data_IF_821140839658
#
_entry.id   IF_821140839658
#
_cell.length_a   1.000
_cell.length_b   1.000
_cell.length_c   1.000
_cell.angle_alpha   90.00
_cell.angle_beta   90.00
_cell.angle_gamma   90.00
#
_symmetry.space_group_name_H-M   'P 1'
#
loop_
_entity.id
_entity.type
_entity.pdbx_description
1 polymer ?
#
# COMPACT_ATOMS: atom_id res chain seq x y z
N UNK A 1 9.85 15.40 36.02
CA UNK A 1 10.28 14.58 34.66
C UNK A 1 10.20 13.10 34.14
N UNK A 2 9.04 12.15 35.26
CA UNK A 2 8.63 11.44 34.66
C UNK A 2 7.53 11.67 33.56
N UNK A 3 6.69 12.72 33.84
CA UNK A 3 5.92 13.21 32.45
C UNK A 3 6.77 13.22 31.15
N UNK A 4 7.65 13.38 31.00
CA UNK A 4 8.62 13.79 29.58
C UNK A 4 8.87 12.69 29.30
N UNK A 5 9.53 11.12 29.84
CA UNK A 5 9.87 10.18 29.97
C UNK A 5 8.56 9.28 29.54
N UNK A 6 7.50 9.63 30.25
CA UNK A 6 6.31 8.73 29.89
C UNK A 6 5.66 8.99 28.52
N UNK A 7 5.34 10.51 28.12
CA UNK A 7 5.18 10.72 26.86
C UNK A 7 6.18 10.79 25.92
N UNK A 8 7.64 10.47 25.81
CA UNK A 8 8.41 10.10 25.09
C UNK A 8 8.24 8.21 25.16
N UNK A 9 7.62 7.61 25.89
CA UNK A 9 7.92 6.31 25.27
C UNK A 9 6.53 5.84 24.80
N UNK A 10 5.58 6.61 25.37
CA UNK A 10 4.25 6.86 24.46
C UNK A 10 4.17 6.57 22.26
N UNK A 11 5.12 8.10 22.58
CA UNK A 11 5.36 8.58 21.06
C UNK A 11 6.13 7.14 20.24
N UNK A 12 7.47 6.51 21.14
CA UNK A 12 8.00 5.31 20.26
C UNK A 12 7.12 4.23 19.93
N UNK A 13 6.32 3.83 20.99
CA UNK A 13 4.99 3.21 20.84
C UNK A 13 4.23 3.41 19.64
N UNK A 14 3.69 4.63 19.38
CA UNK A 14 3.30 5.07 18.11
C UNK A 14 3.67 4.83 17.64
N UNK A 15 5.06 5.09 17.22
CA UNK A 15 6.34 4.76 16.09
C UNK A 15 6.46 3.69 15.66
N UNK A 16 6.51 2.53 16.20
CA UNK A 16 6.52 1.43 16.42
C UNK A 16 5.09 0.91 15.66
N UNK A 17 3.94 0.87 16.14
CA UNK A 17 3.06 0.76 15.25
C UNK A 17 2.67 1.27 13.84
N UNK A 18 3.13 2.16 13.82
CA UNK A 18 3.44 2.93 12.45
C UNK A 18 3.49 2.13 11.33
N UNK A 19 4.96 2.12 11.48
CA UNK A 19 6.48 1.14 11.23
C UNK A 19 5.53 -0.18 10.88
N UNK A 20 4.77 -0.92 11.64
CA UNK A 20 4.27 -2.04 11.75
C UNK A 20 3.59 -2.46 10.88
N UNK A 21 2.22 -1.72 11.16
CA UNK A 21 1.10 -1.16 10.10
C UNK A 21 1.62 -0.96 8.74
N UNK A 22 2.66 0.02 8.53
CA UNK A 22 3.82 -0.01 7.03
C UNK A 22 3.77 -1.32 6.63
N UNK A 23 4.22 -2.14 7.27
CA UNK A 23 5.25 -3.72 6.45
C UNK A 23 4.13 -4.16 6.37
N UNK A 24 3.09 -4.09 7.31
CA UNK A 24 1.47 -4.60 6.92
C UNK A 24 0.41 -4.19 5.42
N UNK A 25 0.60 -2.98 4.98
CA UNK A 25 -0.13 -2.59 4.12
C UNK A 25 1.22 -3.05 3.24
N UNK A 26 2.10 -2.59 2.67
CA UNK A 26 3.20 -3.05 1.97
C UNK A 26 2.99 -4.50 1.29
N UNK A 27 2.75 -5.34 2.09
CA UNK A 27 2.69 -6.71 2.20
C UNK A 27 1.52 -7.16 1.12
N UNK A 28 -0.06 -6.56 1.79
CA UNK A 28 -0.97 -6.63 1.39
C UNK A 28 -0.89 -5.87 -0.18
N UNK A 29 -0.45 -4.26 -0.90
CA UNK A 29 -0.38 -4.24 -1.80
C UNK A 29 0.77 -4.62 -2.60
N UNK A 30 1.66 -5.77 -2.37
CA UNK A 30 1.96 -6.39 -2.97
C UNK A 30 1.35 -7.50 -3.76
N UNK A 31 0.61 -8.63 -3.08
CA UNK A 31 0.11 -9.34 -2.73
C UNK A 31 -1.61 -8.80 -3.71
N UNK A 32 -2.00 -7.54 -3.73
CA UNK A 32 -3.17 -7.12 -4.87
C UNK A 32 -2.52 -7.02 -6.40
N UNK A 33 -0.93 -6.37 -5.69
CA UNK A 33 -0.58 -6.20 -7.10
C UNK A 33 -0.29 -7.73 -8.29
N UNK A 34 0.42 -8.56 -7.43
CA UNK A 34 0.17 -9.79 -8.24
C UNK A 34 -1.01 -10.56 -8.96
N UNK A 35 -2.10 -10.28 -7.50
CA UNK A 35 -3.69 -10.31 -8.24
C UNK A 35 -4.19 -9.91 -9.24
N UNK A 36 -3.96 -8.48 -9.42
CA UNK A 36 -4.49 -7.31 -10.94
C UNK A 36 -3.42 -7.89 -11.80
N UNK A 37 -1.95 -8.44 -11.62
CA UNK A 37 -1.22 -9.00 -12.65
C UNK A 37 -2.14 -9.74 -13.04
N UNK A 38 -2.09 -10.77 -12.44
CA UNK A 38 -3.29 -12.53 -12.97
C UNK A 38 -4.32 -12.28 -13.67
N UNK A 39 -4.93 -11.01 -12.87
CA UNK A 39 -6.37 -10.53 -13.67
C UNK A 39 -6.28 -10.18 -15.23
N UNK A 40 -4.90 -9.11 -15.20
CA UNK A 40 -4.51 -8.96 -16.33
C UNK A 40 -4.26 -9.58 -17.53
N UNK A 41 -3.50 -10.66 -17.26
CA UNK A 41 -3.15 -11.46 -18.16
C UNK A 41 -4.02 -12.29 -18.79
N UNK A 42 -5.49 -12.87 -17.40
CA UNK A 42 -6.84 -13.60 -18.17
C UNK A 42 -7.44 -12.58 -18.91
N UNK A 43 -7.68 -11.53 -18.55
CA UNK A 43 -8.14 -10.31 -19.81
C UNK A 43 -7.88 -10.42 -21.07
N UNK A 44 -6.05 -10.20 -21.38
CA UNK A 44 -5.46 -10.19 -22.28
C UNK A 44 -5.15 -11.68 -23.03
N UNK A 45 -4.91 -12.58 -22.42
CA UNK A 45 -5.80 -13.70 -22.98
C UNK A 45 -6.81 -13.89 -23.92
N UNK A 46 -8.13 -13.60 -22.80
CA UNK A 46 -9.31 -13.62 -23.11
C UNK A 46 -9.65 -12.81 -24.40
N UNK A 47 -8.88 -10.77 -24.81
CA UNK A 47 -8.76 -10.72 -25.96
C UNK A 47 -8.01 -11.53 -26.97
N UNK A 48 -7.01 -12.33 -26.85
CA UNK A 48 -6.32 -12.76 -28.25
C UNK A 48 -6.94 -13.85 -28.55
N UNK A 49 -8.03 -14.64 -27.61
CA UNK A 49 -9.11 -15.37 -28.09
C UNK A 49 -9.98 -14.97 -29.11
N UNK A 50 -10.37 -13.03 -28.80
CA UNK A 50 -11.58 -12.62 -29.54
C UNK A 50 -11.04 -11.76 -30.84
N UNK A 51 -9.73 -12.13 -31.27
CA UNK A 51 -9.20 -10.93 -32.14
C UNK A 51 -9.32 -11.37 -33.27
N UNK A 52 -9.50 -12.96 -33.33
CA UNK A 52 -9.53 -13.31 -34.51
C UNK A 52 -10.20 -12.92 -35.91
N UNK A 53 -11.55 -12.12 -35.58
CA UNK A 53 -12.43 -11.68 -36.46
C UNK A 53 -13.28 -10.28 -36.13
N UNK A 54 -12.93 -9.04 -37.10
CA UNK A 54 -13.49 -7.87 -36.32
C UNK A 54 -14.64 -7.99 -35.74
N UNK A 55 -15.63 -9.05 -35.99
CA UNK A 55 -16.78 -8.64 -35.34
C UNK A 55 -16.81 -9.58 -33.42
N UNK A 56 -15.94 -10.49 -34.07
CA UNK A 56 -15.61 -11.26 -32.48
C UNK A 56 -14.73 -10.51 -31.75
N UNK A 57 -13.77 -9.05 -31.88
CA UNK A 57 -13.14 -8.00 -31.63
C UNK A 57 -14.04 -7.30 -30.51
N UNK A 58 -15.03 -6.56 -31.22
CA UNK A 58 -15.59 -5.89 -30.59
C UNK A 58 -16.60 -6.40 -29.46
N UNK A 59 -17.00 -7.47 -29.56
CA UNK A 59 -17.67 -8.18 -28.45
C UNK A 59 -16.40 -8.45 -27.45
N UNK A 60 -15.32 -8.89 -28.54
CA UNK A 60 -13.87 -9.01 -27.12
C UNK A 60 -13.72 -8.11 -26.60
N UNK A 61 -13.15 -6.42 -26.93
CA UNK A 61 -13.50 -5.47 -26.53
C UNK A 61 -14.49 -4.80 -25.86
N UNK A 62 -15.85 -5.30 -25.69
CA UNK A 62 -17.13 -4.70 -24.70
C UNK A 62 -17.10 -5.30 -23.68
N UNK A 63 -16.56 -7.11 -23.64
CA UNK A 63 -16.79 -7.88 -22.62
C UNK A 63 -15.76 -7.48 -21.60
N UNK A 64 -14.74 -7.34 -22.48
CA UNK A 64 -13.02 -7.46 -21.66
C UNK A 64 -13.00 -5.61 -21.24
N UNK A 65 -13.38 -4.93 -21.78
CA UNK A 65 -13.61 -3.45 -21.11
C UNK A 65 -13.69 -3.24 -20.05
N UNK A 66 -14.70 -4.05 -19.20
CA UNK A 66 -15.20 -3.64 -18.07
C UNK A 66 -14.49 -4.49 -17.16
N UNK A 67 -13.94 -5.61 -17.71
CA UNK A 67 -12.79 -6.13 -16.14
C UNK A 67 -11.08 -5.06 -16.42
N UNK A 68 -10.96 -4.31 -17.72
CA UNK A 68 -10.18 -3.64 -17.95
C UNK A 68 -9.98 -2.36 -17.03
N UNK A 69 -11.50 -1.94 -16.92
CA UNK A 69 -11.36 -0.80 -15.49
C UNK A 69 -11.88 -1.37 -14.54
N UNK A 70 -11.97 -2.08 -13.96
CA UNK A 70 -11.99 -2.63 -12.94
C UNK A 70 -10.51 -3.01 -12.20
N UNK A 71 -9.41 -3.17 -13.45
CA UNK A 71 -8.19 -3.81 -13.10
C UNK A 71 -7.26 -2.33 -12.90
N UNK A 72 -8.04 -1.39 -13.71
CA UNK A 72 -7.30 0.34 -13.70
C UNK A 72 -7.58 0.72 -12.10
N UNK A 73 -8.71 0.91 -12.01
CA UNK A 73 -8.84 0.96 -10.61
C UNK A 73 -8.39 0.56 -9.27
N UNK A 74 -8.31 -0.51 -9.28
CA UNK A 74 -8.08 -1.64 -8.56
C UNK A 74 -6.37 -1.25 -8.37
N UNK A 75 -5.69 -1.46 -9.53
CA UNK A 75 -3.99 -0.66 -9.15
C UNK A 75 -3.64 0.98 -9.24
N UNK A 76 -5.09 1.43 -9.38
CA UNK A 76 -4.58 3.21 -9.16
C UNK A 76 -4.73 3.07 -7.29
N UNK A 77 -5.65 2.02 -6.81
CA UNK A 77 -6.03 2.29 -5.22
C UNK A 77 -5.07 1.49 -4.38
N UNK A 78 -4.13 0.74 -5.13
CA UNK A 78 -2.93 -0.23 -4.75
C UNK A 78 -1.66 0.75 -5.00
N UNK A 79 -1.61 1.43 -5.98
CA UNK A 79 -0.63 2.55 -5.56
C UNK A 79 -0.69 3.75 -4.41
N UNK A 80 -2.55 4.19 -4.60
CA UNK A 80 -2.41 4.87 -3.43
C UNK A 80 -2.04 4.54 -1.83
N UNK A 81 -2.17 3.24 -1.96
CA UNK A 81 -2.20 2.47 -0.46
C UNK A 81 -0.63 2.08 -0.03
N UNK A 82 0.12 1.99 -1.51
CA UNK A 82 1.84 2.19 -1.27
C UNK A 82 2.38 2.94 -0.94
N UNK A 83 1.78 4.07 -1.05
CA UNK A 83 2.44 5.31 -0.74
C UNK A 83 1.46 5.90 0.41
N UNK A 84 0.96 5.67 1.21
CA UNK A 84 0.55 5.79 2.47
C UNK A 84 1.25 4.93 3.27
N UNK A 85 1.57 3.64 3.11
CA UNK A 85 2.36 3.13 3.67
C UNK A 85 3.63 3.50 3.73
N UNK A 86 4.14 4.16 2.12
CA UNK A 86 5.74 4.94 2.70
C UNK A 86 5.86 5.66 4.02
N UNK A 87 4.34 6.86 3.66
CA UNK A 87 4.16 8.01 4.64
C UNK A 87 4.24 7.47 5.99
N UNK A 88 3.23 6.18 6.40
CA UNK A 88 3.44 5.60 7.45
C UNK A 88 4.98 5.13 8.17
N UNK A 89 5.71 4.47 7.12
CA UNK A 89 6.99 4.44 7.02
C UNK A 89 8.15 5.53 8.10
N UNK A 90 7.90 6.47 7.45
CA UNK A 90 8.86 7.52 7.75
C UNK A 90 8.08 8.65 8.49
N UNK A 91 6.98 8.49 8.83
CA UNK A 91 6.35 9.34 9.86
C UNK A 91 6.21 8.66 11.19
N UNK A 92 6.20 7.00 11.28
CA UNK A 92 6.59 6.45 12.19
C UNK A 92 8.11 6.36 12.49
N UNK A 93 9.43 6.02 11.64
CA UNK A 93 10.55 6.33 11.77
C UNK A 93 11.11 7.45 12.76
N UNK A 94 10.11 8.94 12.33
CA UNK A 94 10.66 10.31 12.89
C UNK A 94 10.19 10.20 14.34
N UNK A 95 8.54 9.35 14.53
CA UNK A 95 8.25 9.40 16.00
C UNK A 95 9.12 8.39 16.49
N UNK A 96 9.93 7.68 16.39
CA UNK A 96 10.82 6.43 17.88
C UNK A 96 11.87 7.60 17.35
N UNK A 97 12.10 8.40 16.52
CA UNK A 97 13.31 9.39 16.78
C UNK A 97 13.32 10.62 17.78
N UNK A 98 12.34 11.19 17.42
CA UNK A 98 11.70 12.00 18.99
C UNK A 98 11.50 11.81 19.81
N UNK A 99 10.66 10.71 19.87
CA UNK A 99 10.49 9.70 21.39
C UNK A 99 11.44 9.57 21.73
N UNK A 100 12.94 8.90 21.07
CA UNK A 100 14.42 8.63 22.19
C UNK A 100 14.55 9.52 22.60
N UNK A 101 15.16 10.62 21.63
CA UNK A 101 15.14 12.20 21.79
C UNK A 101 14.49 12.62 23.49
N UNK A 102 13.34 12.42 23.32
CA UNK A 102 12.26 12.90 24.81
C UNK A 102 12.32 12.18 25.53
N UNK A 103 13.07 10.86 25.87
CA UNK A 103 13.31 9.86 26.86
C UNK A 103 15.09 10.28 27.30
N UNK A 104 15.84 10.59 26.22
CA UNK A 104 16.98 10.91 26.64
C UNK A 104 17.04 12.28 27.71
N UNK A 105 16.84 13.08 26.98
CA UNK A 105 16.32 14.54 28.01
C UNK A 105 15.82 14.69 28.98
N UNK A 106 14.62 13.39 29.18
CA UNK A 106 14.25 13.35 30.49
C UNK A 106 15.10 12.63 31.58
N UNK A 107 16.24 12.00 30.89
CA UNK A 107 16.83 10.96 31.96
C UNK A 107 17.86 12.07 32.54
N UNK A 108 18.68 13.01 31.80
CA UNK A 108 20.02 13.85 31.76
C UNK A 108 19.70 14.88 33.18
N UNK A 109 18.08 15.35 33.67
CA UNK A 109 17.77 16.01 34.70
C UNK A 109 17.32 15.31 35.83
#
# INVERSE_FOLDING_TARGET
MRVKRISGIIIVIIGISLVLSSFYIKSRVKSGRQEISEAQSTVNKGKKLFSVTPITKDVGDVLTGSAQKKINEASGMADSYAVLATWFQIGGAVFIVLGAVLIYIGRKK
#
